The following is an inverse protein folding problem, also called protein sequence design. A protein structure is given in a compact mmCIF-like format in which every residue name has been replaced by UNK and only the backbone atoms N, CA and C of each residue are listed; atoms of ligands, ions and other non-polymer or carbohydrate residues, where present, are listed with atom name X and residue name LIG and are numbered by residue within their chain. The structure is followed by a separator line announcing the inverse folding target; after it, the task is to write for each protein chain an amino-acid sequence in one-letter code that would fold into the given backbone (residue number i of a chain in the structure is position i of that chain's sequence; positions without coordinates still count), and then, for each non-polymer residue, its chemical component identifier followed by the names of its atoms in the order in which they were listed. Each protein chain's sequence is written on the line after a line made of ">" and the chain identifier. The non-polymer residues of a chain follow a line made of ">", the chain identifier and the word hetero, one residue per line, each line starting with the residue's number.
data_IF_341047446517
#
_entry.id   IF_341047446517
#
_cell.length_a   1.000
_cell.length_b   1.000
_cell.length_c   1.000
_cell.angle_alpha   90.00
_cell.angle_beta   90.00
_cell.angle_gamma   90.00
#
_symmetry.space_group_name_H-M   'P 1'
#
loop_
_entity.id
_entity.type
_entity.pdbx_description
1 polymer ?
#
# COMPACT_ATOMS: atom_id res chain seq x y z
N UNK A 1 10.29 3.37 -13.72
CA UNK A 1 9.67 2.03 -13.42
C UNK A 1 9.08 2.56 -11.92
N UNK A 2 10.61 2.90 -10.86
CA UNK A 2 9.83 3.46 -9.50
C UNK A 2 8.45 4.10 -9.43
N UNK A 3 9.48 5.68 -10.04
CA UNK A 3 7.99 6.25 -10.20
C UNK A 3 6.69 6.22 -10.45
N UNK A 4 6.54 5.05 -11.63
CA UNK A 4 5.41 4.61 -12.01
C UNK A 4 4.34 3.45 -11.32
N UNK A 5 5.79 2.67 -10.31
CA UNK A 5 4.92 2.14 -9.70
C UNK A 5 4.08 2.92 -8.52
N UNK A 6 4.08 3.79 -7.97
CA UNK A 6 3.51 4.91 -6.99
C UNK A 6 2.58 5.73 -7.74
N UNK A 7 3.09 6.33 -9.53
CA UNK A 7 2.38 7.41 -9.84
C UNK A 7 0.77 6.72 -10.27
N UNK A 8 0.89 5.55 -11.01
CA UNK A 8 0.04 4.69 -11.42
C UNK A 8 -1.40 4.21 -10.68
N UNK A 9 -0.92 3.50 -9.43
CA UNK A 9 -2.05 3.26 -8.24
C UNK A 9 -2.87 4.72 -8.18
N UNK A 10 -1.76 5.80 -7.47
CA UNK A 10 -2.34 6.51 -6.86
C UNK A 10 -2.89 7.43 -7.58
N UNK A 11 -2.77 7.60 -9.15
CA UNK A 11 -3.67 8.23 -9.96
C UNK A 11 -5.12 7.35 -10.15
N UNK A 12 -5.30 6.25 -10.20
CA UNK A 12 -5.86 5.53 -10.64
C UNK A 12 -7.31 5.82 -9.58
N UNK A 13 -6.80 5.65 -8.11
CA UNK A 13 -7.51 5.51 -6.74
C UNK A 13 -7.59 7.32 -6.83
N UNK A 14 -7.20 7.99 -6.89
CA UNK A 14 -7.29 9.39 -6.77
C UNK A 14 -8.54 9.79 -8.25
N UNK A 15 -8.52 9.26 -9.31
CA UNK A 15 -9.63 9.70 -10.65
C UNK A 15 -10.81 8.44 -10.38
N UNK A 16 -10.63 7.02 -9.32
CA UNK A 16 -11.59 6.71 -9.37
C UNK A 16 -12.83 7.08 -7.85
N UNK A 17 -11.92 7.80 -6.65
CA UNK A 17 -12.83 8.32 -5.72
C UNK A 17 -13.40 9.79 -6.55
N UNK A 18 -13.02 10.98 -7.05
CA UNK A 18 -13.24 11.72 -7.59
C UNK A 18 -14.66 11.68 -8.53
N UNK A 19 -14.54 10.46 -9.59
CA UNK A 19 -15.29 10.28 -10.18
C UNK A 19 -16.43 9.41 -10.01
N UNK A 20 -16.65 8.70 -8.65
CA UNK A 20 -17.23 8.25 -7.57
C UNK A 20 -18.74 8.63 -7.63
N UNK A 21 -18.61 10.38 -6.92
CA UNK A 21 -19.58 10.75 -6.33
C UNK A 21 -20.34 10.40 -5.22
N UNK A 22 -19.77 9.27 -4.54
CA UNK A 22 -20.22 8.43 -3.35
C UNK A 22 -19.18 8.80 -2.34
N UNK A 23 -18.02 8.61 -2.84
CA UNK A 23 -17.01 8.20 -1.58
C UNK A 23 -16.83 9.63 -0.32
N UNK A 24 -16.65 9.00 0.49
CA UNK A 24 -16.14 9.71 1.49
C UNK A 24 -14.91 8.95 2.43
N UNK A 25 -13.91 9.67 2.59
CA UNK A 25 -12.55 8.94 3.17
C UNK A 25 -13.47 8.65 4.67
N UNK A 26 -14.31 9.46 5.48
CA UNK A 26 -14.39 9.14 6.83
C UNK A 26 -15.32 7.68 7.15
N UNK A 27 -16.38 7.26 5.84
CA UNK A 27 -17.08 6.43 5.90
C UNK A 27 -16.71 4.89 5.19
N UNK A 28 -15.62 5.08 3.86
CA UNK A 28 -15.71 4.55 2.95
C UNK A 28 -14.02 3.39 3.64
N UNK A 29 -13.97 2.34 2.82
CA UNK A 29 -12.39 1.90 2.38
C UNK A 29 -12.20 2.43 1.42
N UNK A 30 -11.27 2.32 0.89
CA UNK A 30 -10.55 2.57 -0.88
C UNK A 30 -11.19 1.71 -1.61
N UNK A 31 -10.67 0.43 -0.83
CA UNK A 31 -11.61 -0.78 -2.02
C UNK A 31 -13.02 -0.74 -2.31
N UNK A 32 -13.73 -0.30 -1.47
CA UNK A 32 -15.43 0.17 -1.71
C UNK A 32 -15.14 0.31 -3.19
N UNK A 33 -14.33 1.32 -3.43
CA UNK A 33 -14.03 2.30 -5.11
C UNK A 33 -13.70 0.63 -6.25
N UNK A 34 -13.43 -0.09 -5.70
CA UNK A 34 -13.17 -1.57 -6.37
C UNK A 34 -14.32 -2.44 -6.46
N UNK A 35 -15.06 -2.75 -5.92
CA UNK A 35 -16.68 -3.00 -5.74
C UNK A 35 -17.11 -3.69 -7.32
N UNK A 36 -16.90 -4.83 -7.83
CA UNK A 36 -17.31 -4.68 -8.92
C UNK A 36 -18.51 -4.81 -9.59
N UNK A 37 -19.57 -5.31 -8.88
CA UNK A 37 -20.91 -5.56 -8.99
C UNK A 37 -21.64 -3.82 -8.28
N UNK A 38 -21.19 -3.09 -7.50
CA UNK A 38 -21.70 -2.08 -6.83
C UNK A 38 -20.94 -0.57 -7.34
N UNK A 39 -19.81 -0.69 -7.61
CA UNK A 39 -19.09 0.56 -8.04
C UNK A 39 -18.99 0.78 -9.67
N UNK A 40 -19.39 2.03 -9.96
CA UNK A 40 -19.12 2.05 -11.58
C UNK A 40 -17.83 2.66 -11.97
N UNK A 41 -17.00 2.93 -10.86
CA UNK A 41 -15.54 3.13 -11.17
C UNK A 41 -14.55 2.00 -10.82
N UNK A 42 -14.88 0.57 -10.53
CA UNK A 42 -14.35 -0.53 -10.40
C UNK A 42 -13.34 -0.96 -11.14
N UNK A 43 -14.01 -0.67 -12.50
CA UNK A 43 -12.30 -1.02 -13.81
C UNK A 43 -11.22 -0.20 -13.30
N UNK A 44 -11.89 1.56 -13.25
CA UNK A 44 -10.36 2.19 -13.15
C UNK A 44 -9.37 1.91 -11.79
N UNK A 45 -9.81 1.65 -10.44
CA UNK A 45 -9.43 1.06 -9.72
C UNK A 45 -9.18 -0.10 -9.47
N UNK A 46 -9.48 -1.16 -9.65
CA UNK A 46 -8.89 -2.70 -9.99
C UNK A 46 -8.13 -2.18 -11.10
N UNK A 47 -7.96 -2.04 -12.16
CA UNK A 47 -6.98 -2.02 -13.03
C UNK A 47 -5.52 -0.97 -12.46
N UNK A 48 -5.40 0.21 -11.54
CA UNK A 48 -4.58 1.15 -10.93
C UNK A 48 -4.14 0.09 -9.90
N UNK A 49 -4.93 -1.28 -8.99
CA UNK A 49 -4.44 -1.69 -8.19
C UNK A 49 -3.48 -2.71 -8.76
N UNK A 50 -4.13 -3.63 -10.09
CA UNK A 50 -3.42 -4.43 -10.36
C UNK A 50 -1.82 -4.25 -11.03
N UNK A 51 -2.07 -3.14 -11.87
CA UNK A 51 -0.97 -2.52 -12.83
C UNK A 51 0.14 -2.43 -11.78
N UNK A 52 -0.80 -1.28 -10.62
CA UNK A 52 0.56 -0.79 -9.70
C UNK A 52 1.26 -2.08 -8.65
N UNK A 53 0.90 -3.15 -8.31
CA UNK A 53 1.32 -4.00 -7.89
C UNK A 53 1.96 -4.78 -9.02
N UNK A 54 1.74 -4.87 -10.27
CA UNK A 54 2.85 -5.55 -11.33
C UNK A 54 4.29 -4.50 -11.23
N UNK A 55 3.67 -3.14 -11.35
CA UNK A 55 5.31 -2.60 -11.13
C UNK A 55 6.34 -2.43 -10.13
N UNK A 56 5.19 -2.31 -8.48
CA UNK A 56 5.87 -2.82 -7.49
C UNK A 56 7.08 -4.40 -7.61
N UNK A 57 6.24 -5.40 -7.97
CA UNK A 57 6.74 -6.32 -8.00
C UNK A 57 7.47 -6.34 -9.12
N UNK A 58 7.98 -5.61 -10.10
CA UNK A 58 9.26 -5.52 -10.67
C UNK A 58 9.98 -4.52 -10.24
N UNK A 59 9.89 -3.61 -9.14
CA UNK A 59 10.83 -2.80 -8.31
C UNK A 59 11.36 -3.75 -7.59
N UNK A 60 10.64 -4.71 -7.01
CA UNK A 60 11.54 -5.79 -5.90
C UNK A 60 11.82 -6.83 -6.85
N UNK A 61 11.84 -7.48 -7.71
CA UNK A 61 13.04 -8.37 -8.66
C UNK A 61 14.29 -7.41 -9.09
N UNK A 62 13.91 -6.38 -9.56
CA UNK A 62 15.12 -5.01 -9.48
C UNK A 62 15.80 -5.32 -8.43
N UNK A 63 15.22 -4.67 -7.36
CA UNK A 63 15.75 -4.50 -5.93
C UNK A 63 15.97 -5.69 -4.97
N UNK A 64 16.28 -6.87 -5.68
CA UNK A 64 16.78 -8.17 -5.17
C UNK A 64 18.34 -8.35 -5.00
N UNK A 65 19.23 -7.53 -6.09
CA UNK A 65 20.55 -7.51 -6.07
C UNK A 65 21.26 -6.13 -5.40
N UNK A 66 20.30 -5.42 -5.09
CA UNK A 66 20.69 -4.56 -3.86
C UNK A 66 20.04 -4.59 -1.85
N UNK A 67 18.90 -5.96 -1.92
CA UNK A 67 18.70 -6.40 -0.42
C UNK A 67 17.74 -7.67 -1.20
N UNK A 68 18.07 -8.70 -0.83
CA UNK A 68 17.60 -10.10 -1.18
C UNK A 68 15.86 -10.15 -0.05
N UNK A 69 16.13 -9.57 1.05
CA UNK A 69 15.00 -9.67 2.12
C UNK A 69 13.88 -8.42 1.44
N UNK A 70 14.58 -7.23 1.35
CA UNK A 70 13.24 -6.09 0.95
C UNK A 70 12.97 -6.36 -0.86
N UNK A 71 13.99 -7.08 -1.42
CA UNK A 71 13.27 -7.00 -2.87
C UNK A 71 12.19 -8.30 -2.86
N UNK A 72 12.43 -9.36 -1.84
CA UNK A 72 11.44 -10.18 -1.49
C UNK A 72 10.26 -9.63 -0.94
N UNK A 73 10.40 -8.95 -0.15
CA UNK A 73 9.08 -8.32 0.43
C UNK A 73 8.25 -7.29 -0.52
N UNK A 74 9.20 -6.71 -1.49
CA UNK A 74 8.35 -5.74 -2.49
C UNK A 74 7.84 -6.38 -3.46
N UNK A 75 8.22 -7.87 -3.72
CA UNK A 75 7.45 -9.03 -4.82
C UNK A 75 6.10 -9.52 -4.12
N UNK A 76 6.30 -9.59 -2.97
CA UNK A 76 5.19 -10.29 -2.39
C UNK A 76 3.77 -8.99 -1.97
N UNK A 77 4.68 -7.95 -1.95
CA UNK A 77 3.36 -6.43 -1.33
C UNK A 77 2.82 -6.07 -2.19
N UNK A 78 3.83 -6.43 -3.89
CA UNK A 78 2.82 -6.45 -5.27
C UNK A 78 1.97 -7.13 -5.60
N UNK A 79 2.32 -8.57 -5.41
CA UNK A 79 1.35 -9.90 -5.94
C UNK A 79 0.31 -9.62 -5.01
N UNK A 80 0.38 -9.44 -3.27
CA UNK A 80 -1.04 -8.75 -2.27
C UNK A 80 -1.69 -7.98 -2.77
N UNK A 81 -1.29 -6.72 -3.34
CA UNK A 81 -1.70 -5.71 -4.16
C UNK A 81 -2.44 -6.02 -5.30
N UNK A 82 -1.90 -7.36 -6.30
CA UNK A 82 -2.89 -7.34 -7.38
C UNK A 82 -3.75 -8.46 -6.68
N UNK A 83 -3.42 -9.22 -5.84
CA UNK A 83 -4.86 -10.32 -4.82
C UNK A 83 -5.50 -8.89 -4.78
N UNK A 84 -5.50 -8.24 -4.02
CA UNK A 84 -6.68 -6.94 -3.96
C UNK A 84 -7.66 -6.66 -4.94
N UNK A 85 -6.90 -6.67 -5.96
CA UNK A 85 -8.08 -6.18 -7.51
C UNK A 85 -8.49 -7.16 -8.14
N UNK A 86 -8.17 -8.12 -7.54
CA UNK A 86 -8.80 -9.47 -8.35
C UNK A 86 -9.61 -10.01 -7.41
N UNK A 87 -9.59 -10.18 -5.78
CA UNK A 87 -10.19 -10.31 -4.83
C UNK A 87 -10.95 -8.90 -4.40
N UNK A 88 -12.11 -8.40 -5.35
CA UNK A 88 -12.18 -7.23 -4.53
C UNK A 88 -13.58 -7.48 -3.36
N UNK A 89 -13.85 -6.49 -3.23
CA UNK A 89 -15.09 -6.43 -1.78
C UNK A 89 -16.42 -7.14 -1.50
N UNK A 90 -16.40 -7.51 -3.34
CA UNK A 90 -17.86 -8.90 -3.52
C UNK A 90 -17.06 -10.12 -2.50
N UNK A 91 -15.54 -10.43 -2.16
CA UNK A 91 -15.16 -11.56 -1.73
C UNK A 91 -15.17 -11.45 -0.38
N UNK A 92 -15.08 -10.48 0.30
CA UNK A 92 -15.56 -10.23 2.09
C UNK A 92 -14.26 -10.59 2.20
N UNK A 93 -14.64 -11.88 3.07
CA UNK A 93 -13.61 -12.35 3.94
C UNK A 93 -12.21 -12.53 3.48
N UNK A 94 -12.33 -13.18 2.35
CA UNK A 94 -10.67 -13.19 1.36
C UNK A 94 -10.44 -11.93 1.04
N UNK A 95 -11.45 -10.87 0.96
CA UNK A 95 -10.48 -9.41 0.24
C UNK A 95 -10.02 -8.77 1.91
N UNK A 96 -10.75 -9.00 3.05
CA UNK A 96 -9.99 -8.93 4.02
C UNK A 96 -8.67 -9.59 4.38
N UNK A 97 -8.49 -10.67 4.51
CA UNK A 97 -7.36 -11.49 4.37
C UNK A 97 -6.23 -10.75 3.25
N UNK A 98 -6.66 -10.73 2.14
CA UNK A 98 -5.23 -10.40 1.21
C UNK A 98 -4.97 -8.95 1.64
N UNK A 99 -6.04 -8.14 1.69
CA UNK A 99 -5.59 -6.71 1.63
C UNK A 99 -4.77 -6.33 3.61
N UNK A 100 -4.79 -7.36 4.32
CA UNK A 100 -4.84 -7.50 5.64
C UNK A 100 -2.96 -7.84 5.49
N UNK A 101 -3.04 -9.15 4.72
CA UNK A 101 -1.52 -9.36 4.20
C UNK A 101 -0.67 -7.89 3.26
N UNK A 102 -1.35 -7.39 2.69
CA UNK A 102 -0.82 -6.24 1.86
C UNK A 102 -0.05 -5.31 3.05
N UNK A 103 -0.95 -4.72 4.03
CA UNK A 103 -1.08 -3.75 4.81
C UNK A 103 0.47 -4.50 5.75
N UNK A 104 0.56 -5.70 6.13
CA UNK A 104 1.71 -6.52 7.29
C UNK A 104 3.03 -5.89 6.17
N UNK A 105 2.67 -6.56 4.91
CA UNK A 105 4.19 -6.56 3.73
C UNK A 105 4.42 -5.28 3.66
N UNK A 106 3.41 -3.85 3.43
CA UNK A 106 4.22 -2.61 3.72
C UNK A 106 4.95 -2.43 5.64
N UNK A 107 4.27 -2.56 6.63
CA UNK A 107 4.99 -3.43 8.11
C UNK A 107 5.75 -3.50 7.99
N UNK A 108 6.58 -4.53 7.35
CA UNK A 108 7.72 -5.38 6.87
C UNK A 108 8.39 -4.82 6.16
N UNK A 109 8.11 -4.29 5.66
CA UNK A 109 8.90 -3.21 4.14
C UNK A 109 9.51 -2.14 5.33
N UNK A 110 8.59 -1.41 6.51
CA UNK A 110 9.10 -0.41 7.24
C UNK A 110 10.21 -1.02 7.97
N UNK A 111 10.00 -2.29 8.92
CA UNK A 111 10.70 -2.70 9.47
C UNK A 111 12.23 -3.23 9.08
N UNK A 112 12.35 -3.81 7.95
CA UNK A 112 13.17 -4.36 7.38
C UNK A 112 13.95 -3.38 6.84
N UNK A 113 13.94 -1.61 6.64
CA UNK A 113 14.31 -0.56 6.30
C UNK A 113 14.98 -0.33 7.54
N UNK A 114 14.32 0.10 8.24
CA UNK A 114 14.84 0.40 9.89
C UNK A 114 15.59 -0.12 10.67
N UNK A 115 15.74 -1.41 10.74
CA UNK A 115 16.81 -2.31 10.96
C UNK A 115 18.06 -2.04 10.21
N UNK A 116 17.85 -2.19 8.61
CA UNK A 116 18.99 -1.93 8.05
C UNK A 116 19.44 -0.18 7.44
N UNK A 117 18.78 0.19 7.71
CA UNK A 117 18.92 2.38 7.54
C UNK A 117 19.27 2.49 9.26
N UNK A 118 20.79 2.91 9.30
CA UNK A 118 20.96 3.37 11.28
C UNK A 118 20.26 5.15 10.88
N UNK A 119 20.58 5.22 11.78
CA UNK A 119 20.01 7.31 12.15
C UNK A 119 19.13 7.69 12.42
N UNK A 120 18.87 8.68 11.98
CA UNK A 120 17.90 9.61 11.58
C UNK A 120 16.82 8.96 10.83
N UNK A 121 17.40 8.21 10.06
CA UNK A 121 15.93 7.49 8.91
C UNK A 121 15.08 6.17 9.26
N UNK A 122 16.70 5.58 9.97
CA UNK A 122 15.58 4.31 10.42
C UNK A 122 15.14 4.48 11.40
N UNK A 123 14.98 5.97 12.18
CA UNK A 123 14.16 6.07 13.35
C UNK A 123 12.70 6.29 12.73
N UNK A 124 12.98 7.47 11.93
CA UNK A 124 12.01 7.56 11.00
C UNK A 124 10.43 6.69 10.83
N UNK A 125 11.46 5.54 10.08
CA UNK A 125 10.68 4.66 9.64
C UNK A 125 10.26 3.61 11.12
N UNK A 126 10.85 3.79 11.62
CA UNK A 126 10.37 3.23 13.23
C UNK A 126 8.99 3.74 13.47
N UNK A 127 9.30 5.24 13.49
CA UNK A 127 7.79 6.15 13.98
C UNK A 127 6.72 6.38 13.07
N UNK A 128 7.25 5.86 11.37
CA UNK A 128 6.30 5.14 10.65
C UNK A 128 5.56 4.30 10.71
N UNK A 129 6.10 2.81 11.57
CA UNK A 129 5.45 1.72 11.78
C UNK A 129 4.40 2.08 12.72
N UNK A 130 4.92 2.88 13.88
CA UNK A 130 3.76 3.22 15.10
C UNK A 130 2.61 4.30 14.54
N UNK A 131 3.15 5.74 13.49
CA UNK A 131 1.98 6.02 13.41
C UNK A 131 0.61 5.36 12.71
N UNK A 132 1.09 3.88 11.65
CA UNK A 132 0.66 3.15 10.95
C UNK A 132 -0.38 2.29 11.55
N UNK A 133 0.20 1.94 12.74
CA UNK A 133 -0.63 1.00 13.63
C UNK A 133 -1.45 1.84 14.55
N UNK A 134 -0.81 3.05 15.15
CA UNK A 134 -2.03 3.54 15.75
C UNK A 134 -3.26 4.25 14.56
N UNK A 135 -3.09 4.42 13.55
CA UNK A 135 -4.15 4.45 12.62
C UNK A 135 -4.93 3.76 12.56
N UNK A 136 -4.82 2.13 12.51
CA UNK A 136 -5.44 1.26 12.28
C UNK A 136 -5.84 0.34 13.79
N UNK A 137 -5.14 0.86 15.14
CA UNK A 137 -6.30 0.54 16.32
C UNK A 137 -6.57 1.12 16.59
N UNK A 138 -6.79 2.89 16.18
CA UNK A 138 -7.50 3.86 15.88
C UNK A 138 -9.17 3.50 15.45
N UNK A 139 -9.06 2.77 13.99
CA UNK A 139 -9.96 2.53 13.23
C UNK A 139 -11.04 1.01 14.38
N UNK A 140 -9.49 -0.12 13.71
CA UNK A 140 -10.52 -1.17 14.55
C UNK A 140 -10.79 -1.34 15.92
N UNK A 141 -10.47 -0.59 17.22
CA UNK A 141 -10.71 -1.03 18.61
C UNK A 141 -11.67 0.44 18.75
N UNK A 142 -11.23 1.46 18.20
CA UNK A 142 -11.66 2.84 18.81
C UNK A 142 -13.24 3.20 17.35
N UNK A 143 -13.03 2.53 16.61
CA UNK A 143 -13.99 2.37 15.38
C UNK A 143 -13.99 4.33 14.64
N UNK A 144 -12.75 4.60 14.99
CA UNK A 144 -12.45 6.04 14.27
C UNK A 144 -11.30 6.08 13.54
N UNK A 145 -11.42 6.44 12.39
CA UNK A 145 -12.55 6.85 11.54
C UNK A 145 -13.74 5.63 11.17
N UNK A 146 -14.86 5.74 11.21
CA UNK A 146 -15.58 4.51 10.63
C UNK A 146 -15.17 3.42 9.22
N UNK A 147 -14.77 4.15 8.05
CA UNK A 147 -14.50 3.45 7.15
C UNK A 147 -12.74 3.61 6.88
N UNK A 148 -12.01 2.26 6.56
CA UNK A 148 -11.13 2.10 6.89
C UNK A 148 -10.17 3.34 5.62
N UNK A 149 -10.47 3.66 4.93
CA UNK A 149 -9.62 4.75 3.80
C UNK A 149 -8.24 5.53 4.66
N UNK A 150 -8.84 6.13 5.43
CA UNK A 150 -8.13 6.53 6.19
C UNK A 150 -6.70 5.93 6.99
N UNK A 151 -7.26 5.07 7.72
CA UNK A 151 -6.10 4.08 8.20
C UNK A 151 -5.16 3.66 6.58
N UNK A 152 -5.69 3.42 5.58
CA UNK A 152 -5.25 2.78 3.88
C UNK A 152 -4.14 3.79 3.87
N UNK A 153 -4.68 5.60 3.96
CA UNK A 153 -4.12 6.69 2.81
C UNK A 153 -3.14 6.55 3.82
N UNK A 154 -2.92 6.52 5.65
CA UNK A 154 -1.90 6.37 5.76
C UNK A 154 -0.52 5.92 5.78
N UNK A 155 -1.13 4.45 5.78
CA UNK A 155 -0.02 3.04 5.62
C UNK A 155 0.24 3.75 4.11
N UNK A 156 0.19 3.89 3.39
CA UNK A 156 0.72 4.32 2.03
C UNK A 156 1.26 5.23 2.43
N UNK A 157 1.08 6.48 2.65
CA UNK A 157 1.57 8.32 3.12
C UNK A 157 3.28 8.04 3.49
N UNK A 158 2.66 7.14 4.77
CA UNK A 158 4.42 6.88 5.73
C UNK A 158 5.20 6.07 5.47
N UNK A 159 4.56 5.07 4.47
CA UNK A 159 5.56 3.84 3.73
C UNK A 159 6.35 4.24 2.57
N UNK A 160 5.79 5.39 2.20
CA UNK A 160 5.48 5.90 0.27
C UNK A 160 7.51 6.77 0.40
N UNK A 161 8.14 7.29 1.56
CA UNK A 161 9.55 8.06 1.44
C UNK A 161 10.28 7.26 1.72
N UNK A 162 10.55 5.72 2.41
CA UNK A 162 11.08 5.04 2.78
C UNK A 162 11.24 3.72 1.60
N UNK A 163 10.17 3.69 0.91
CA UNK A 163 9.84 2.70 -0.29
C UNK A 163 10.83 3.81 -1.56
N UNK A 164 10.44 4.84 -1.84
CA UNK A 164 11.45 5.67 -2.81
C UNK A 164 12.69 5.66 -2.49
N UNK A 165 13.16 6.06 -0.80
CA UNK A 165 14.55 6.20 -0.62
C UNK A 165 14.96 4.84 -0.92
N UNK A 166 14.58 3.22 -0.78
CA UNK A 166 15.36 2.61 -0.96
C UNK A 166 15.63 2.38 -2.30
N UNK A 167 14.50 2.72 -3.10
CA UNK A 167 14.32 2.06 -4.50
C UNK A 167 14.99 2.88 -5.21
N UNK A 168 15.43 4.44 -5.18
CA UNK A 168 15.92 5.52 -6.08
C UNK A 168 17.80 5.33 -5.66
N UNK A 169 17.78 5.25 -4.21
CA UNK A 169 19.03 4.97 -3.97
C UNK A 169 20.46 3.99 -4.47
N UNK A 170 21.25 4.75 -4.48
CA UNK A 170 22.22 3.72 -5.66
C UNK A 170 22.84 2.74 -4.60
N UNK A 171 23.02 1.71 -5.43
CA UNK A 171 23.80 0.49 -4.76
C UNK A 171 24.97 0.81 -4.01
N UNK A 172 24.84 0.75 -2.42
CA UNK A 172 26.60 1.13 -1.77
C UNK A 172 26.63 1.86 -1.11
N UNK A 173 25.63 3.36 -1.36
CA UNK A 173 25.75 4.57 -0.81
C UNK A 173 24.74 4.02 1.10
N UNK A 174 25.72 4.06 1.95
CA UNK A 174 26.19 4.33 3.77
C UNK A 174 25.00 5.18 3.55
#
# INVERSE_FOLDING_TARGET
>A
MVLASVLVPLACIAVAALSSGWFNLWNNALSDLGHAVRSNVAPIFNFGLSAGGLLVALVGVCSLGKSRLIGWTLVLAGYFLILIAVFDEVYRDLHFYVSAAFFVSIAVLLTEYALTVRGLRGLLASLAIAVGVAAWVAHMVYGVPRGAAVPELISICVALPFYLDFTLRPRGAR
#
